data_IF_926187289990
#
_entry.id   IF_926187289990
#
_cell.length_a   1.000
_cell.length_b   1.000
_cell.length_c   1.000
_cell.angle_alpha   90.00
_cell.angle_beta   90.00
_cell.angle_gamma   90.00
#
_symmetry.space_group_name_H-M   'P 1'
#
loop_
_entity.id
_entity.type
_entity.pdbx_description
1 polymer ?
#
# COMPACT_ATOMS: atom_id res chain seq x y z
N UNK A 1 -24.76 -9.42 5.81
CA UNK A 1 -24.39 -10.92 5.92
C UNK A 1 -22.62 -10.43 5.81
N UNK A 2 -21.73 -11.12 6.49
CA UNK A 2 -20.15 -10.75 6.83
C UNK A 2 -19.89 -10.95 5.39
N UNK A 3 -18.99 -10.49 4.53
CA UNK A 3 -18.80 -11.51 3.42
C UNK A 3 -17.76 -12.78 3.89
N UNK A 4 -17.85 -12.73 4.78
CA UNK A 4 -16.94 -13.81 5.10
C UNK A 4 -17.59 -14.93 5.61
N UNK A 5 -19.05 -14.55 6.25
CA UNK A 5 -20.01 -16.08 6.61
C UNK A 5 -19.81 -17.29 4.97
N UNK A 6 -20.03 -16.17 3.93
CA UNK A 6 -20.47 -16.90 2.31
C UNK A 6 -19.16 -17.64 2.30
N UNK A 7 -17.77 -17.27 2.84
CA UNK A 7 -16.53 -17.78 2.66
C UNK A 7 -16.27 -19.24 3.46
N UNK A 8 -17.21 -19.45 4.85
CA UNK A 8 -16.99 -20.23 5.75
C UNK A 8 -17.37 -21.28 4.82
N UNK A 9 -18.70 -21.62 4.15
CA UNK A 9 -19.10 -23.03 3.82
C UNK A 9 -18.22 -23.47 2.70
N UNK A 10 -17.61 -22.44 1.95
CA UNK A 10 -16.76 -22.59 0.48
C UNK A 10 -15.51 -22.84 1.28
N UNK A 11 -14.91 -22.55 2.35
CA UNK A 11 -13.48 -22.78 3.40
C UNK A 11 -13.81 -24.30 3.81
N UNK A 12 -14.83 -24.59 4.27
CA UNK A 12 -14.87 -26.21 5.06
C UNK A 12 -14.81 -26.70 4.14
N UNK A 13 -15.51 -26.82 2.32
CA UNK A 13 -15.51 -28.18 1.61
C UNK A 13 -14.07 -27.93 0.45
N UNK A 14 -13.29 -27.02 1.07
CA UNK A 14 -12.18 -27.15 0.65
C UNK A 14 -11.12 -28.02 -0.59
N UNK A 15 -11.82 -29.40 -0.46
CA UNK A 15 -11.17 -30.12 -0.49
C UNK A 15 -12.10 -30.83 -2.34
N UNK A 16 -13.33 -30.33 -2.18
CA UNK A 16 -14.01 -30.58 -3.30
C UNK A 16 -13.84 -29.58 -4.54
N UNK A 17 -12.97 -28.57 -3.87
CA UNK A 17 -13.18 -27.18 -4.92
C UNK A 17 -11.66 -27.36 -5.56
N UNK A 18 -10.13 -27.72 -5.12
CA UNK A 18 -9.13 -27.68 -5.52
C UNK A 18 -8.27 -26.38 -5.41
N UNK A 19 -8.93 -25.51 -4.18
CA UNK A 19 -8.55 -24.62 -4.35
C UNK A 19 -8.33 -23.38 -3.49
N UNK A 20 -8.16 -24.18 -1.94
CA UNK A 20 -7.66 -23.84 -0.42
C UNK A 20 -6.72 -25.47 -0.27
N UNK A 21 -5.61 -24.78 -0.25
CA UNK A 21 -4.67 -25.82 0.39
C UNK A 21 -4.66 -25.74 1.86
N UNK A 22 -5.06 -25.70 2.92
CA UNK A 22 -5.24 -25.88 3.88
C UNK A 22 -3.60 -25.59 4.57
N UNK A 23 -2.80 -24.75 4.39
CA UNK A 23 -1.03 -24.97 4.81
C UNK A 23 -1.13 -25.74 5.92
N UNK A 24 -1.16 -27.04 5.69
CA UNK A 24 -0.23 -28.34 7.33
C UNK A 24 0.99 -28.13 7.04
N UNK A 25 1.78 -27.39 5.89
CA UNK A 25 2.89 -27.44 6.39
C UNK A 25 3.84 -27.47 6.96
N UNK A 26 4.27 -28.57 7.69
CA UNK A 26 5.54 -28.13 9.10
C UNK A 26 6.67 -27.85 9.16
N UNK A 27 6.85 -27.55 7.45
CA UNK A 27 8.22 -26.53 7.23
C UNK A 27 7.97 -24.83 6.82
N UNK A 28 7.23 -24.34 7.67
CA UNK A 28 7.11 -23.01 7.47
C UNK A 28 8.80 -22.29 7.06
N UNK A 29 8.86 -21.19 6.35
CA UNK A 29 9.78 -20.62 6.00
C UNK A 29 9.98 -19.82 6.59
N UNK A 30 10.46 -19.35 7.99
CA UNK A 30 10.72 -18.31 8.87
C UNK A 30 11.53 -17.50 8.70
N UNK A 31 11.47 -15.88 8.04
CA UNK A 31 12.59 -15.22 7.81
C UNK A 31 12.28 -13.87 8.32
N UNK A 32 13.82 -13.20 8.89
CA UNK A 32 13.77 -11.85 9.10
C UNK A 32 13.66 -11.11 7.36
N UNK A 33 12.49 -9.93 7.59
CA UNK A 33 12.43 -8.95 6.73
C UNK A 33 11.79 -7.55 7.11
N UNK A 34 12.52 -6.65 5.72
CA UNK A 34 12.03 -5.30 6.02
C UNK A 34 11.36 -5.19 5.47
N UNK A 35 10.38 -6.46 4.85
CA UNK A 35 9.41 -5.63 3.80
C UNK A 35 7.57 -6.41 4.22
N UNK A 36 7.25 -5.16 5.52
CA UNK A 36 5.87 -4.85 5.59
C UNK A 36 4.58 -5.25 5.02
N UNK A 37 3.68 -5.94 4.47
CA UNK A 37 2.46 -6.33 3.57
C UNK A 37 1.41 -6.16 4.75
N UNK A 38 0.93 -4.61 4.54
CA UNK A 38 -0.11 -4.31 5.25
C UNK A 38 -1.76 -5.08 5.71
N UNK A 39 -1.82 -6.05 4.48
CA UNK A 39 -2.61 -6.97 4.56
C UNK A 39 -3.06 -7.89 5.85
N UNK A 40 -1.56 -8.12 6.42
CA UNK A 40 -1.47 -8.82 7.45
C UNK A 40 -0.58 -9.09 8.63
N UNK A 41 -0.69 -7.92 9.29
CA UNK A 41 0.71 -7.38 10.00
C UNK A 41 -0.14 -7.80 11.72
N UNK A 42 0.81 -8.30 12.55
CA UNK A 42 0.38 -8.43 13.93
C UNK A 42 2.38 -7.47 14.53
N UNK A 43 1.81 -6.58 15.57
CA UNK A 43 2.75 -5.80 16.04
C UNK A 43 2.82 -5.68 17.49
N UNK A 44 3.31 -6.54 18.08
CA UNK A 44 3.79 -6.48 19.59
C UNK A 44 3.40 -5.52 20.12
N UNK A 45 2.51 -4.86 20.79
CA UNK A 45 2.40 -4.07 21.75
C UNK A 45 3.82 -3.23 21.91
N UNK A 46 4.42 -3.99 22.73
CA UNK A 46 5.61 -3.37 23.95
C UNK A 46 6.71 -2.87 22.36
N UNK A 47 6.70 -3.54 21.11
CA UNK A 47 7.54 -3.14 20.06
C UNK A 47 6.37 -1.72 19.34
N UNK A 48 5.31 -1.20 19.86
CA UNK A 48 4.71 -0.47 19.18
C UNK A 48 5.77 1.15 19.94
N UNK A 49 6.60 0.84 20.47
CA UNK A 49 6.84 1.54 21.20
C UNK A 49 8.23 2.18 20.66
N UNK A 50 8.76 3.54 19.86
CA UNK A 50 9.35 3.59 18.34
C UNK A 50 9.49 3.13 17.06
N UNK A 51 7.90 2.41 16.86
CA UNK A 51 7.28 2.35 15.36
C UNK A 51 6.69 4.20 15.10
N UNK A 52 6.68 4.87 13.67
CA UNK A 52 6.44 5.54 13.46
C UNK A 52 4.81 5.14 12.90
N UNK A 53 3.86 5.43 13.54
CA UNK A 53 2.28 5.43 12.75
C UNK A 53 2.48 5.30 10.93
N UNK A 54 1.13 4.68 10.75
CA UNK A 54 1.04 4.29 9.56
C UNK A 54 0.59 5.55 9.01
N UNK A 55 1.18 6.28 7.93
CA UNK A 55 1.04 7.58 7.07
C UNK A 55 0.95 7.28 5.56
N UNK A 56 -0.31 8.12 5.03
CA UNK A 56 -0.78 8.16 3.94
C UNK A 56 -0.79 9.63 3.52
N UNK A 57 -0.81 9.93 2.03
CA UNK A 57 -1.09 11.32 1.85
C UNK A 57 -2.29 11.22 1.05
N UNK A 58 -2.77 12.42 1.00
CA UNK A 58 -4.03 12.79 0.46
C UNK A 58 -3.64 13.96 -0.74
N UNK A 59 -4.21 14.29 -1.90
CA UNK A 59 -3.81 14.83 -2.69
C UNK A 59 -4.99 15.21 -3.81
N UNK A 60 -5.22 16.24 -4.64
CA UNK A 60 -6.59 16.77 -5.02
C UNK A 60 -5.99 16.53 -6.69
N UNK A 61 -6.61 15.88 -7.65
CA UNK A 61 -6.34 15.70 -9.04
C UNK A 61 -7.85 15.67 -9.75
N UNK A 62 -7.80 17.38 -10.52
CA UNK A 62 -8.66 17.67 -11.21
C UNK A 62 -9.87 17.49 -10.43
N UNK A 63 -9.88 18.00 -9.19
CA UNK A 63 -10.90 17.93 -8.26
C UNK A 63 -11.26 17.12 -7.27
N UNK A 64 -10.36 15.92 -7.79
CA UNK A 64 -11.01 14.52 -6.81
C UNK A 64 -9.80 14.43 -6.15
N UNK A 65 -10.27 13.91 -4.56
CA UNK A 65 -9.44 13.78 -3.52
C UNK A 65 -8.46 11.86 -3.86
N UNK A 66 -7.89 11.86 -3.86
CA UNK A 66 -6.74 10.44 -4.30
C UNK A 66 -6.02 10.23 -2.59
N UNK A 67 -6.05 8.74 -2.12
CA UNK A 67 -5.69 8.92 -1.18
C UNK A 67 -4.57 7.75 -1.44
N UNK A 68 -3.14 8.24 -1.12
CA UNK A 68 -2.08 7.41 -1.73
C UNK A 68 -1.96 5.91 -1.24
N UNK A 69 -1.01 5.19 -1.69
CA UNK A 69 -1.26 3.53 -1.04
C UNK A 69 0.61 3.76 -0.48
N UNK A 70 1.23 2.78 0.04
CA UNK A 70 1.92 2.10 0.62
C UNK A 70 2.73 2.74 1.89
N UNK A 71 1.40 2.76 2.66
CA UNK A 71 1.81 3.28 4.14
C UNK A 71 2.82 1.68 4.74
N UNK A 72 2.44 0.81 4.39
CA UNK A 72 3.32 -0.54 4.75
C UNK A 72 4.59 -0.12 4.73
N UNK A 73 5.07 0.56 3.07
CA UNK A 73 6.28 0.34 2.78
C UNK A 73 7.37 1.78 3.92
N UNK A 74 6.13 2.64 3.70
CA UNK A 74 6.86 3.46 4.53
C UNK A 74 7.05 3.19 6.03
N UNK A 75 6.54 2.23 6.96
CA UNK A 75 6.81 1.40 8.16
C UNK A 75 8.32 0.84 7.88
N UNK A 76 7.80 0.23 6.87
CA UNK A 76 9.06 -0.81 6.70
C UNK A 76 10.21 0.02 6.43
N UNK A 77 10.53 0.80 5.80
CA UNK A 77 11.88 1.98 5.83
C UNK A 77 12.36 2.63 6.87
N UNK A 78 11.44 2.84 8.08
CA UNK A 78 11.75 2.99 9.22
C UNK A 78 11.89 1.68 10.16
N UNK A 79 11.41 0.38 9.93
CA UNK A 79 11.89 -0.39 10.47
C UNK A 79 13.13 -0.73 10.17
N UNK A 80 13.64 -0.97 9.45
CA UNK A 80 14.99 -1.15 8.85
C UNK A 80 15.90 -0.10 9.37
N UNK A 81 15.72 1.02 9.54
CA UNK A 81 16.18 1.64 10.68
C UNK A 81 16.07 1.53 12.19
N UNK A 82 15.40 1.28 12.40
CA UNK A 82 15.48 0.57 14.00
C UNK A 82 15.99 -1.07 14.25
N UNK A 83 16.16 -0.89 15.46
CA UNK A 83 16.89 -2.12 15.99
C UNK A 83 15.75 -3.29 16.24
N UNK A 84 14.88 -3.05 15.45
CA UNK A 84 13.37 -4.07 15.78
C UNK A 84 13.77 -4.91 14.79
N UNK A 85 12.85 -6.00 14.83
CA UNK A 85 12.90 -7.17 13.84
C UNK A 85 11.66 -7.18 13.21
N UNK A 86 11.19 -7.47 12.13
CA UNK A 86 9.79 -8.13 11.51
C UNK A 86 10.65 -9.15 10.90
N UNK A 87 9.61 -10.40 11.03
CA UNK A 87 9.15 -11.35 10.60
C UNK A 87 8.36 -11.85 9.74
N UNK A 88 8.48 -12.67 8.36
CA UNK A 88 7.57 -13.02 8.12
C UNK A 88 7.61 -14.86 8.20
N UNK A 89 6.66 -14.62 8.60
CA UNK A 89 6.05 -16.31 9.19
C UNK A 89 5.72 -17.40 8.55
N UNK A 90 5.93 -17.38 6.83
CA UNK A 90 5.26 -17.74 5.92
C UNK A 90 3.43 -18.39 6.15
N UNK A 91 2.54 -17.46 6.64
CA UNK A 91 1.20 -18.10 6.23
C UNK A 91 0.79 -17.59 5.30
N UNK A 92 0.41 -18.75 4.42
CA UNK A 92 -0.97 -18.93 3.87
C UNK A 92 -2.13 -18.41 3.76
N UNK A 93 -2.46 -16.77 3.44
CA UNK A 93 -3.85 -16.31 3.93
C UNK A 93 -4.65 -16.44 2.27
N UNK A 94 -5.55 -16.85 1.92
CA UNK A 94 -6.51 -16.66 1.39
C UNK A 94 -6.88 -15.04 1.03
N UNK A 95 -7.02 -14.55 -0.29
CA UNK A 95 -7.05 -12.96 -0.59
C UNK A 95 -8.20 -13.11 -1.77
N UNK A 96 -9.55 -12.81 -1.89
CA UNK A 96 -10.50 -12.68 -2.57
C UNK A 96 -10.08 -11.57 -2.93
N UNK A 97 -9.26 -11.35 -4.14
CA UNK A 97 -8.29 -9.79 -4.52
C UNK A 97 -9.73 -9.11 -4.99
N UNK A 98 -10.32 -9.40 -6.13
CA UNK A 98 -11.26 -9.09 -7.00
C UNK A 98 -12.89 -9.22 -6.24
N UNK A 99 -13.00 -10.09 -5.01
CA UNK A 99 -14.56 -10.22 -5.04
C UNK A 99 -15.44 -11.40 -5.61
N UNK A 100 -14.83 -11.67 -7.05
CA UNK A 100 -15.35 -12.61 -7.60
C UNK A 100 -14.61 -14.02 -8.23
N UNK A 101 -13.69 -14.58 -6.62
CA UNK A 101 -13.46 -16.13 -6.96
C UNK A 101 -14.00 -17.00 -7.12
N UNK A 102 -14.07 -18.13 -7.93
CA UNK A 102 -12.65 -18.32 -8.65
C UNK A 102 -12.31 -17.85 -9.98
N UNK A 103 -13.03 -16.85 -10.51
CA UNK A 103 -13.34 -15.80 -11.82
C UNK A 103 -11.55 -15.34 -12.17
N UNK A 104 -11.42 -16.00 -13.92
CA UNK A 104 -10.03 -15.10 -13.76
C UNK A 104 -10.29 -13.60 -13.94
N UNK A 105 -9.56 -12.78 -13.75
CA UNK A 105 -10.00 -11.76 -13.47
C UNK A 105 -9.01 -11.02 -15.17
N UNK A 106 -10.05 -10.17 -16.30
CA UNK A 106 -9.62 -9.53 -17.30
C UNK A 106 -10.15 -8.03 -16.99
N UNK A 107 -8.66 -7.45 -17.13
CA UNK A 107 -8.51 -5.70 -16.86
C UNK A 107 -9.58 -5.48 -18.00
N UNK A 108 -9.50 -6.09 -19.50
CA UNK A 108 -9.67 -5.50 -20.72
C UNK A 108 -11.49 -4.86 -20.43
N UNK A 109 -12.35 -6.19 -20.23
CA UNK A 109 -13.65 -6.30 -20.13
C UNK A 109 -14.17 -6.16 -18.92
N UNK A 110 -13.60 -6.10 -17.69
CA UNK A 110 -14.46 -6.42 -16.22
C UNK A 110 -13.79 -4.24 -15.50
N UNK A 111 -14.70 -3.59 -15.68
CA UNK A 111 -14.69 -2.31 -15.64
C UNK A 111 -14.39 -2.17 -14.08
N UNK A 112 -14.66 -2.82 -13.51
CA UNK A 112 -13.84 -2.86 -11.60
C UNK A 112 -12.27 -3.17 -11.84
N UNK A 113 -12.22 -4.27 -12.02
CA UNK A 113 -10.71 -4.35 -12.27
C UNK A 113 -9.86 -2.66 -12.95
N UNK A 114 -10.38 -2.92 -14.05
CA UNK A 114 -9.94 -1.37 -14.95
C UNK A 114 -9.50 -0.10 -13.67
N UNK A 115 -11.38 0.21 -12.84
CA UNK A 115 -11.05 1.31 -11.99
C UNK A 115 -10.04 1.18 -10.46
N UNK A 116 -10.57 0.08 -10.61
CA UNK A 116 -9.15 -0.16 -9.31
C UNK A 116 -7.49 -0.09 -9.76
N UNK A 117 -7.57 -0.68 -10.78
CA UNK A 117 -6.35 -0.43 -11.80
C UNK A 117 -5.56 1.38 -11.60
N UNK A 118 -6.73 1.47 -12.18
CA UNK A 118 -6.42 2.95 -12.22
C UNK A 118 -6.71 4.21 -10.89
N UNK A 119 -7.34 3.86 -9.55
CA UNK A 119 -6.96 4.47 -8.92
C UNK A 119 -5.65 3.91 -8.00
N UNK A 120 -5.29 2.66 -7.74
CA UNK A 120 -4.07 2.01 -7.41
C UNK A 120 -2.92 2.87 -8.26
N UNK A 121 -2.81 3.13 -9.95
CA UNK A 121 -1.61 4.29 -10.35
C UNK A 121 -1.98 5.52 -9.58
N UNK A 122 -2.92 6.12 -9.28
CA UNK A 122 -3.14 7.53 -8.54
C UNK A 122 -2.52 7.59 -7.31
N UNK A 123 -2.95 6.44 -6.35
CA UNK A 123 -2.50 5.97 -5.14
C UNK A 123 -1.00 5.87 -4.91
N UNK A 124 -0.14 5.15 -6.23
CA UNK A 124 1.40 5.24 -6.00
C UNK A 124 1.99 6.65 -6.38
N UNK A 125 1.45 7.01 -7.68
CA UNK A 125 2.01 8.14 -8.03
C UNK A 125 1.79 9.43 -6.66
N UNK A 126 0.87 9.24 -6.08
CA UNK A 126 0.57 10.34 -4.59
C UNK A 126 1.94 9.85 -4.12
N UNK A 127 1.99 8.81 -3.13
CA UNK A 127 3.27 8.58 -2.70
C UNK A 127 4.49 8.99 -3.22
N UNK A 128 4.85 8.70 -4.35
CA UNK A 128 6.59 8.79 -5.05
C UNK A 128 7.05 10.12 -4.37
N UNK A 129 6.90 11.50 -4.34
CA UNK A 129 7.63 11.84 -4.03
C UNK A 129 7.81 12.26 -2.46
N UNK A 130 6.91 12.37 -1.74
CA UNK A 130 7.10 11.68 -0.45
C UNK A 130 8.59 10.75 -0.26
N UNK A 131 7.82 9.05 -0.66
CA UNK A 131 8.99 8.23 -0.86
C UNK A 131 10.58 8.35 -1.08
N UNK A 132 10.62 9.26 -2.15
CA UNK A 132 12.13 9.93 -2.40
C UNK A 132 12.33 10.38 -1.58
N UNK A 133 11.61 11.82 -1.24
CA UNK A 133 12.36 12.53 -0.23
C UNK A 133 13.00 11.94 1.03
N UNK A 134 12.03 11.02 1.63
CA UNK A 134 12.28 10.05 2.68
C UNK A 134 13.35 9.14 2.58
N UNK A 135 13.90 8.68 1.61
CA UNK A 135 14.92 7.86 1.22
C UNK A 135 16.42 8.73 0.44
N UNK A 136 16.04 10.81 0.60
CA UNK A 136 17.47 11.22 0.65
C UNK A 136 17.62 11.14 -1.04
N UNK A 137 16.91 10.65 -1.91
CA UNK A 137 16.89 11.16 -3.49
C UNK A 137 16.84 12.53 -4.16
N UNK A 138 17.91 12.68 -5.14
CA UNK A 138 17.81 13.92 -5.83
C UNK A 138 16.28 13.32 -6.60
N UNK A 139 15.42 15.13 -5.76
CA UNK A 139 14.11 14.72 -5.65
C UNK A 139 13.54 15.63 -7.46
N UNK A 140 14.39 16.45 -8.44
CA UNK A 140 14.72 16.72 -9.41
C UNK A 140 14.45 16.19 -10.27
N UNK A 141 15.83 14.85 -10.47
CA UNK A 141 16.76 14.16 -10.89
C UNK A 141 15.77 12.88 -11.51
N UNK A 142 14.58 12.28 -9.97
CA UNK A 142 14.23 11.30 -9.97
C UNK A 142 12.37 12.16 -10.35
N UNK A 143 11.98 12.86 -10.65
CA UNK A 143 11.19 13.37 -10.91
C UNK A 143 11.33 13.86 -12.40
N UNK A 144 12.01 13.98 -12.64
CA UNK A 144 12.72 14.66 -14.55
C UNK A 144 12.37 12.66 -14.90
N UNK A 145 12.88 11.85 -14.46
CA UNK A 145 12.78 10.49 -14.68
C UNK A 145 11.40 9.84 -14.80
N UNK A 146 11.05 10.22 -13.56
CA UNK A 146 9.65 9.40 -13.49
C UNK A 146 8.91 10.05 -14.49
N UNK A 147 8.70 11.49 -14.56
CA UNK A 147 7.84 12.08 -15.74
C UNK A 147 7.73 12.14 -17.45
N UNK A 148 8.96 11.35 -17.24
CA UNK A 148 9.57 10.71 -19.15
C UNK A 148 8.26 9.52 -18.96
N UNK A 149 9.09 8.68 -18.14
CA UNK A 149 8.27 7.41 -17.87
C UNK A 149 6.54 7.23 -18.16
N UNK A 150 6.17 7.96 -17.21
CA UNK A 150 4.94 7.62 -17.05
C UNK A 150 4.16 8.58 -18.27
N UNK A 151 4.54 9.96 -19.14
CA UNK A 151 4.32 10.21 -20.19
C UNK A 151 4.16 8.78 -21.50
N UNK A 152 5.03 7.93 -21.37
CA UNK A 152 5.22 7.06 -22.22
C UNK A 152 4.37 5.74 -22.12
N UNK A 153 4.34 5.60 -20.37
CA UNK A 153 3.43 4.41 -20.14
C UNK A 153 1.82 4.86 -20.26
N UNK A 154 1.44 6.04 -19.89
CA UNK A 154 -0.09 6.32 -19.64
C UNK A 154 -0.87 6.20 -20.90
N UNK A 155 0.11 6.90 -21.62
CA UNK A 155 -0.35 6.79 -23.47
C UNK A 155 -0.41 5.51 -24.11
N UNK A 156 0.55 4.40 -23.94
CA UNK A 156 0.36 3.17 -23.78
C UNK A 156 -0.51 2.31 -22.98
N UNK A 157 -1.14 2.78 -21.80
CA UNK A 157 -1.94 2.10 -21.43
C UNK A 157 -3.39 2.29 -21.73
N UNK A 158 -3.65 4.03 -21.72
CA UNK A 158 -4.55 4.44 -22.25
C UNK A 158 -5.18 3.46 -23.51
N UNK A 159 -4.20 3.46 -24.43
CA UNK A 159 -4.45 3.15 -25.83
C UNK A 159 -4.97 0.85 -25.51
N UNK A 160 -4.10 0.39 -24.99
CA UNK A 160 -4.18 -0.78 -24.41
C UNK A 160 -5.18 -1.09 -23.72
N UNK A 161 -5.94 0.17 -22.84
CA UNK A 161 -7.51 -0.22 -21.98
C UNK A 161 -8.67 -0.14 -22.68
N UNK A 162 -8.06 1.07 -24.03
CA UNK A 162 -9.04 2.13 -24.32
C UNK A 162 -9.61 2.97 -23.11
N UNK A 163 -8.67 3.78 -22.65
CA UNK A 163 -9.49 4.20 -21.51
C UNK A 163 -8.54 5.91 -21.05
N UNK A 164 -8.96 6.72 -21.76
CA UNK A 164 -8.59 7.90 -21.65
C UNK A 164 -8.32 8.36 -20.86
N UNK A 165 -9.01 7.99 -19.05
CA UNK A 165 -8.29 8.47 -18.00
C UNK A 165 -7.04 8.29 -17.65
N UNK A 166 -6.40 7.30 -18.16
CA UNK A 166 -4.74 6.79 -17.90
C UNK A 166 -4.10 8.29 -18.25
N UNK A 167 -4.20 8.93 -19.43
CA UNK A 167 -3.55 10.32 -20.03
C UNK A 167 -3.47 10.95 -18.42
N UNK A 168 -4.22 11.22 -17.37
CA UNK A 168 -4.07 12.40 -16.44
C UNK A 168 -2.90 11.87 -15.59
N UNK A 169 -1.67 10.64 -15.63
CA UNK A 169 -1.44 10.64 -14.75
C UNK A 169 0.09 11.10 -14.77
N UNK A 170 0.42 11.88 -16.01
CA UNK A 170 1.82 12.47 -15.85
C UNK A 170 1.59 14.37 -15.55
N UNK A 171 0.05 14.34 -15.23
CA UNK A 171 -0.39 16.06 -14.30
C UNK A 171 -0.38 15.25 -13.16
N UNK A 172 -0.90 14.22 -12.46
CA UNK A 172 -1.24 13.66 -11.51
C UNK A 172 0.17 13.69 -10.64
N UNK A 173 1.39 13.45 -11.04
CA UNK A 173 3.21 13.40 -10.75
C UNK A 173 3.02 14.73 -10.76
N UNK A 174 2.63 15.77 -11.29
CA UNK A 174 3.67 17.06 -11.16
C UNK A 174 2.31 17.80 -10.29
N UNK A 175 1.12 17.47 -9.57
CA UNK A 175 0.58 18.14 -8.52
C UNK A 175 1.06 17.08 -7.59
N UNK A 176 1.41 15.78 -7.54
CA UNK A 176 2.14 15.38 -6.19
C UNK A 176 3.29 15.88 -5.66
N UNK A 177 4.08 16.60 -6.90
CA UNK A 177 5.69 16.68 -6.29
C UNK A 177 5.25 18.38 -6.09
N UNK A 178 4.29 19.06 -6.43
CA UNK A 178 3.97 20.82 -6.00
C UNK A 178 3.39 20.24 -4.38
N UNK A 179 2.76 19.08 -4.17
CA UNK A 179 2.34 19.00 -2.66
C UNK A 179 3.54 18.65 -1.98
N UNK A 180 5.08 18.62 -2.26
CA UNK A 180 5.63 17.53 -1.25
C UNK A 180 6.01 18.26 0.13
N UNK A 181 5.88 19.74 0.08
CA UNK A 181 6.56 20.74 1.07
C UNK A 181 5.32 20.49 2.43
N UNK A 182 3.87 20.42 1.79
CA UNK A 182 2.58 20.45 2.50
C UNK A 182 2.42 18.95 3.35
N UNK A 183 2.76 17.73 2.70
CA UNK A 183 2.95 16.58 3.16
C UNK A 183 4.32 16.03 3.77
N UNK A 184 5.30 16.65 3.75
CA UNK A 184 6.62 16.54 5.06
C UNK A 184 6.16 17.14 5.99
N UNK A 185 5.32 18.38 6.17
CA UNK A 185 4.83 19.07 7.32
C UNK A 185 3.69 18.09 7.90
N UNK A 186 2.93 18.39 6.94
CA UNK A 186 1.58 16.64 7.97
C UNK A 186 2.15 15.52 8.17
N UNK A 187 3.39 14.85 7.51
CA UNK A 187 4.08 13.82 8.55
C UNK A 187 5.29 14.31 9.47
N UNK A 188 5.26 15.08 9.58
CA UNK A 188 6.23 16.01 10.80
C UNK A 188 5.48 16.50 12.03
N UNK A 189 4.20 16.54 11.49
CA UNK A 189 3.34 16.72 12.56
C UNK A 189 2.12 15.55 13.19
N UNK A 190 2.49 14.66 12.41
CA UNK A 190 1.90 13.24 12.46
C UNK A 190 2.63 12.70 13.61
N UNK A 191 3.97 12.64 13.15
CA UNK A 191 5.26 12.05 13.99
C UNK A 191 5.42 12.70 15.49
N UNK A 192 4.84 13.99 15.24
CA UNK A 192 4.81 14.74 17.16
C UNK A 192 4.01 14.58 17.77
N UNK A 193 2.38 14.48 17.02
CA UNK A 193 1.26 13.87 17.90
C UNK A 193 1.52 12.42 18.20
N UNK A 194 1.67 11.78 17.46
CA UNK A 194 2.08 10.13 17.59
C UNK A 194 2.70 10.11 18.97
N UNK A 195 3.96 10.52 18.95
CA UNK A 195 5.36 10.45 19.91
C UNK A 195 4.73 10.73 21.35
N UNK A 196 3.36 11.79 21.25
CA UNK A 196 3.33 12.55 22.45
C UNK A 196 1.74 11.68 22.80
N UNK A 197 1.46 10.84 21.89
CA UNK A 197 -0.07 9.86 22.29
C UNK A 197 0.72 8.37 23.03
N UNK A 198 1.80 8.02 22.44
CA UNK A 198 3.02 7.00 23.04
C UNK A 198 3.40 7.26 24.42
N UNK A 199 3.86 8.37 25.12
CA UNK A 199 4.62 9.25 26.05
C UNK A 199 2.90 9.30 26.88
N UNK A 200 1.77 9.64 26.83
CA UNK A 200 0.48 9.21 27.59
C UNK A 200 0.29 8.08 28.04
N UNK A 201 0.04 6.98 26.66
CA UNK A 201 -0.17 5.47 26.62
C UNK A 201 1.03 5.50 28.31
N UNK A 202 2.07 5.68 28.25
CA UNK A 202 3.53 5.30 29.07
C UNK A 202 3.09 5.42 30.33
N UNK A 203 2.19 6.38 30.79
CA UNK A 203 1.94 7.06 32.02
C UNK A 203 0.83 7.09 32.50
N UNK A 204 0.13 6.28 31.77
CA UNK A 204 -1.37 5.23 32.54
C UNK A 204 -0.78 3.86 32.81
N UNK A 205 0.15 3.36 32.42
CA UNK A 205 0.91 1.87 32.65
C UNK A 205 2.07 1.57 33.78
N UNK A 206 2.11 2.68 34.02
CA UNK A 206 2.43 2.89 35.55
C UNK A 206 2.35 3.51 36.65
#
# INVERSE_FOLDING_TARGET
RLQKEDAYELLRNSDQHNCLSLDNDKKRKIFETDKILGGNVAIKLSALKGLPPFFSTVYNVNGDYVLSRGEDTLLGIKLKKSEKKCIDIDTKIFHNTFGNYPEIPDIKKDKSIKDRFYYTCLGWIGRNPFLNWLKGEDIEKVKNRQKKNIIIGSKALASYLNDERFLILPEALEISYHNLERVISEYKNTMRAWNDFIKKLEKREG
#
